data_IF_937652036626
#
_entry.id   IF_937652036626
#
_cell.length_a   1.000
_cell.length_b   1.000
_cell.length_c   1.000
_cell.angle_alpha   90.00
_cell.angle_beta   90.00
_cell.angle_gamma   90.00
#
_symmetry.space_group_name_H-M   'P 1'
#
loop_
_entity.id
_entity.type
_entity.pdbx_description
1 polymer ?
#
# COMPACT_ATOMS: atom_id res chain seq x y z
N UNK A 1 -38.94 10.52 29.74
CA UNK A 1 -37.16 10.07 29.83
C UNK A 1 -36.67 10.61 28.59
N UNK A 2 -35.51 11.50 28.55
CA UNK A 2 -34.82 11.80 27.69
C UNK A 2 -33.02 12.42 28.18
N UNK A 3 -32.52 11.58 27.27
CA UNK A 3 -30.98 11.73 27.66
C UNK A 3 -30.43 12.86 26.96
N UNK A 4 -30.12 14.09 27.66
CA UNK A 4 -29.36 15.04 27.00
C UNK A 4 -27.84 14.35 26.50
N UNK A 5 -27.59 14.35 25.74
CA UNK A 5 -26.02 13.74 25.02
C UNK A 5 -25.59 14.93 24.36
N UNK A 6 -24.25 15.21 24.80
CA UNK A 6 -23.41 16.60 24.19
C UNK A 6 -22.87 15.73 22.63
N UNK A 7 -23.80 16.63 21.42
CA UNK A 7 -22.80 16.00 20.27
C UNK A 7 -21.36 16.10 20.16
N UNK A 8 -20.89 14.85 20.28
CA UNK A 8 -19.22 15.09 20.11
C UNK A 8 -18.85 16.50 19.41
N UNK A 9 -17.82 16.40 18.66
CA UNK A 9 -17.12 17.49 17.78
C UNK A 9 -16.55 16.43 17.02
N UNK A 10 -16.73 16.96 15.99
CA UNK A 10 -15.84 16.28 14.39
C UNK A 10 -14.90 15.57 14.41
N UNK A 11 -14.05 14.57 14.12
CA UNK A 11 -13.43 14.07 13.56
C UNK A 11 -12.35 15.09 12.81
N UNK A 12 -10.82 15.34 13.50
CA UNK A 12 -10.01 15.88 12.87
C UNK A 12 -9.57 15.03 11.30
N UNK A 13 -10.44 16.06 9.98
CA UNK A 13 -10.02 15.50 9.04
C UNK A 13 -8.65 14.81 8.62
N UNK A 14 -7.83 15.45 9.58
CA UNK A 14 -6.20 14.40 8.98
C UNK A 14 -5.92 12.91 9.93
N UNK A 15 -7.08 12.93 10.54
CA UNK A 15 -7.29 11.57 11.29
C UNK A 15 -7.57 10.74 10.32
N UNK A 16 -8.52 10.87 9.94
CA UNK A 16 -9.39 10.40 8.85
C UNK A 16 -8.68 9.58 7.95
N UNK A 17 -7.59 9.91 7.10
CA UNK A 17 -6.54 9.31 6.37
C UNK A 17 -5.99 7.80 7.09
N UNK A 18 -6.11 7.98 8.15
CA UNK A 18 -4.88 7.06 8.93
C UNK A 18 -5.90 6.01 9.52
N UNK A 19 -7.24 6.56 9.96
CA UNK A 19 -8.11 5.47 10.20
C UNK A 19 -8.80 5.01 9.19
N UNK A 20 -8.27 5.29 7.62
CA UNK A 20 -8.54 4.41 6.89
C UNK A 20 -8.01 2.94 7.15
N UNK A 21 -7.45 2.56 7.96
CA UNK A 21 -6.65 1.03 7.95
C UNK A 21 -6.25 1.24 10.01
N UNK A 22 -6.81 0.10 10.24
CA UNK A 22 -6.05 -0.47 11.45
C UNK A 22 -4.65 -0.60 11.42
N UNK A 23 -3.57 -0.13 12.63
CA UNK A 23 -2.28 -0.34 12.63
C UNK A 23 -1.71 -1.34 12.26
N UNK A 24 -2.76 -2.74 12.72
CA UNK A 24 -2.00 -4.07 12.41
C UNK A 24 -1.98 -4.25 10.92
N UNK A 25 -2.93 -3.59 10.19
CA UNK A 25 -3.61 -3.59 8.71
C UNK A 25 -2.09 -3.07 8.07
N UNK A 26 -1.28 -1.69 8.94
CA UNK A 26 -0.30 -1.11 8.14
C UNK A 26 0.87 -1.44 8.57
N UNK A 27 0.93 -2.44 9.61
CA UNK A 27 2.00 -3.08 9.96
C UNK A 27 2.12 -4.30 8.52
N UNK A 28 0.98 -5.35 8.42
CA UNK A 28 1.40 -5.80 7.47
C UNK A 28 1.67 -5.23 6.00
N UNK A 29 0.66 -4.00 6.19
CA UNK A 29 1.34 -3.36 4.25
C UNK A 29 2.80 -3.41 4.29
N UNK A 30 3.67 -2.69 5.04
CA UNK A 30 4.54 -2.20 5.49
C UNK A 30 5.28 -3.94 5.26
N UNK A 31 5.54 -4.89 6.23
CA UNK A 31 6.12 -5.86 5.69
C UNK A 31 5.83 -6.65 4.63
N UNK A 32 4.39 -6.52 4.08
CA UNK A 32 4.78 -7.30 2.76
C UNK A 32 5.66 -6.64 1.87
N UNK A 33 5.37 -5.38 1.34
CA UNK A 33 6.11 -4.27 1.01
C UNK A 33 8.07 -4.92 1.04
N UNK A 34 8.40 -4.70 2.49
CA UNK A 34 9.74 -5.08 2.91
C UNK A 34 10.25 -6.51 2.35
N UNK A 35 8.92 -7.67 2.40
CA UNK A 35 9.08 -9.21 2.48
C UNK A 35 9.40 -9.02 0.38
N UNK A 36 8.63 -8.37 -0.38
CA UNK A 36 8.48 -8.03 -1.63
C UNK A 36 9.83 -8.05 -2.18
N UNK A 37 10.38 -6.59 -1.36
CA UNK A 37 11.99 -5.93 -2.09
C UNK A 37 12.55 -6.66 -1.61
N UNK A 38 12.59 -7.61 -0.84
CA UNK A 38 13.95 -8.58 -0.15
C UNK A 38 13.42 -9.46 -1.30
N UNK A 39 12.60 -10.55 -1.92
CA UNK A 39 12.10 -11.40 -2.76
C UNK A 39 13.08 -10.92 -3.78
N UNK A 40 12.12 -9.63 -4.23
CA UNK A 40 12.81 -8.85 -5.52
C UNK A 40 14.03 -9.12 -5.71
N UNK A 41 14.72 -8.41 -4.96
CA UNK A 41 16.44 -8.65 -4.69
C UNK A 41 16.85 -9.99 -4.55
N UNK A 42 16.63 -10.66 -4.27
CA UNK A 42 17.19 -12.18 -4.42
C UNK A 42 16.85 -12.47 -5.85
N UNK A 43 15.56 -12.22 -6.56
CA UNK A 43 15.83 -12.69 -7.75
C UNK A 43 16.30 -12.02 -8.49
N UNK A 44 16.71 -10.86 -8.26
CA UNK A 44 17.52 -9.80 -9.08
C UNK A 44 18.98 -9.76 -8.74
N UNK A 45 19.67 -9.83 -8.52
CA UNK A 45 20.89 -10.49 -7.50
C UNK A 45 21.83 -10.85 -8.88
N UNK A 46 21.75 -11.45 -9.89
CA UNK A 46 22.07 -11.46 -11.34
C UNK A 46 22.24 -10.65 -11.63
N UNK A 47 21.84 -9.36 -11.64
CA UNK A 47 22.26 -7.95 -12.14
C UNK A 47 22.78 -6.75 -11.39
N UNK A 48 23.55 -5.95 -12.04
CA UNK A 48 24.27 -4.78 -10.99
C UNK A 48 23.39 -3.89 -10.53
N UNK A 49 22.22 -3.60 -9.95
CA UNK A 49 21.21 -3.10 -9.41
C UNK A 49 21.25 -2.95 -8.14
N UNK A 50 21.29 -1.29 -7.73
CA UNK A 50 21.19 -0.89 -6.39
C UNK A 50 19.85 -1.28 -5.53
N UNK A 51 19.76 -2.10 -4.75
CA UNK A 51 18.76 -2.04 -3.26
C UNK A 51 17.84 -0.91 -3.07
N UNK A 52 18.48 0.21 -3.75
CA UNK A 52 17.76 1.52 -3.01
C UNK A 52 16.69 1.93 -4.82
N UNK A 53 17.21 1.46 -5.68
CA UNK A 53 16.38 1.74 -7.29
C UNK A 53 15.25 0.02 -7.01
N UNK A 54 15.68 -0.60 -6.42
CA UNK A 54 14.73 -2.14 -6.16
C UNK A 54 13.89 -1.92 -5.29
N UNK A 55 13.82 -0.97 -4.16
CA UNK A 55 12.88 -0.34 -3.48
C UNK A 55 12.15 0.54 -3.52
N UNK A 56 12.99 1.74 -4.76
CA UNK A 56 11.45 2.30 -5.52
C UNK A 56 10.46 2.16 -6.49
N UNK A 57 11.26 0.82 -7.00
CA UNK A 57 10.03 0.13 -8.37
C UNK A 57 9.19 -0.60 -7.54
N UNK A 58 9.63 -1.11 -6.40
CA UNK A 58 8.65 -1.65 -5.27
C UNK A 58 7.61 -0.88 -5.33
N UNK A 59 8.02 0.14 -4.16
CA UNK A 59 6.87 1.50 -3.73
C UNK A 59 6.05 1.92 -4.58
N UNK A 60 6.71 2.21 -6.13
CA UNK A 60 6.02 2.56 -7.09
C UNK A 60 5.28 2.29 -7.62
N UNK A 61 5.14 0.87 -7.81
CA UNK A 61 3.74 -0.33 -7.59
C UNK A 61 2.64 -0.05 -6.98
N UNK A 62 3.39 0.18 -5.73
CA UNK A 62 2.06 1.02 -4.81
C UNK A 62 1.56 2.18 -4.76
N UNK A 63 2.06 3.15 -4.99
CA UNK A 63 1.60 4.18 -5.56
C UNK A 63 0.67 4.77 -6.83
N UNK A 64 0.80 3.42 -7.68
CA UNK A 64 0.58 3.28 -8.75
C UNK A 64 0.97 4.51 -9.77
N UNK A 65 2.74 4.50 -9.65
CA UNK A 65 3.40 5.22 -10.40
C UNK A 65 4.05 3.99 -11.62
N UNK A 66 3.89 4.67 -13.00
CA UNK A 66 4.20 4.20 -13.93
C UNK A 66 6.08 3.55 -13.54
N UNK A 67 6.18 2.35 -14.20
CA UNK A 67 7.60 1.06 -14.25
C UNK A 67 8.49 2.13 -15.36
N UNK A 68 9.35 2.40 -14.92
CA UNK A 68 10.44 3.19 -15.98
C UNK A 68 11.35 2.22 -16.71
N UNK A 69 11.33 1.01 -15.56
CA UNK A 69 13.00 -0.11 -16.38
C UNK A 69 11.52 -1.75 -15.96
N UNK A 70 11.51 -1.85 -17.58
CA UNK A 70 10.74 -3.56 -17.34
C UNK A 70 12.11 -4.68 -16.99
N UNK A 71 11.74 -5.73 -16.17
CA UNK A 71 12.66 -6.52 -16.17
C UNK A 71 12.40 -7.39 -17.20
N UNK A 72 14.18 -8.22 -17.65
CA UNK A 72 14.13 -8.82 -19.32
C UNK A 72 13.36 -10.13 -18.71
N UNK A 73 13.39 -10.82 -17.67
CA UNK A 73 12.94 -11.85 -16.99
C UNK A 73 11.51 -12.33 -17.08
N UNK A 74 11.20 -13.11 -17.80
CA UNK A 74 9.69 -13.67 -17.17
C UNK A 74 8.84 -14.15 -16.07
N UNK A 75 10.06 -14.90 -14.89
CA UNK A 75 9.37 -14.85 -13.94
C UNK A 75 9.54 -13.79 -13.10
N UNK A 76 10.49 -12.90 -13.26
CA UNK A 76 10.56 -11.70 -12.38
C UNK A 76 9.47 -10.39 -13.08
N UNK A 77 9.31 -10.37 -13.54
CA UNK A 77 7.49 -10.16 -14.28
C UNK A 77 6.35 -10.79 -13.94
N UNK A 78 6.38 -11.39 -14.08
CA UNK A 78 4.95 -12.78 -13.00
C UNK A 78 5.40 -12.02 -11.63
N UNK A 79 5.94 -12.19 -10.70
CA UNK A 79 6.09 -11.69 -10.03
C UNK A 79 6.07 -10.17 -9.59
N UNK A 80 6.68 -9.38 -10.56
CA UNK A 80 5.66 -7.73 -10.39
C UNK A 80 4.60 -7.39 -10.35
N UNK A 81 4.29 -8.45 -11.68
CA UNK A 81 2.93 -8.32 -12.09
C UNK A 81 1.65 -8.93 -10.75
N UNK A 82 2.02 -9.91 -10.37
CA UNK A 82 1.46 -10.09 -9.17
C UNK A 82 1.24 -9.33 -7.66
N UNK A 83 2.63 -8.46 -7.92
CA UNK A 83 2.87 -7.49 -6.85
C UNK A 83 1.87 -5.93 -6.83
N UNK A 84 1.84 -5.85 -8.34
CA UNK A 84 1.10 -4.82 -8.79
C UNK A 84 0.06 -4.91 -8.49
N UNK A 85 -1.11 -6.45 -9.08
CA UNK A 85 -2.12 -6.86 -8.13
C UNK A 85 -2.57 -6.31 -6.77
N UNK A 86 -1.45 -7.40 -5.87
CA UNK A 86 -1.92 -6.63 -4.71
C UNK A 86 -2.18 -5.05 -4.23
N UNK A 87 -1.06 -4.67 -4.84
CA UNK A 87 -0.30 -2.83 -4.15
C UNK A 87 -2.22 -2.63 -4.92
N UNK A 88 -2.88 -2.62 -5.97
CA UNK A 88 -3.66 -2.40 -6.85
C UNK A 88 -5.17 -2.77 -5.58
N UNK A 89 -5.39 -4.00 -4.99
CA UNK A 89 -6.36 -4.75 -4.46
C UNK A 89 -6.16 -3.52 -3.05
N UNK A 90 -4.89 -3.61 -2.21
CA UNK A 90 -4.67 -2.94 -1.08
C UNK A 90 -5.08 -1.34 -1.39
N UNK A 91 -4.42 -0.96 -2.21
CA UNK A 91 -5.11 0.79 -2.67
C UNK A 91 -6.62 0.78 -2.99
N UNK A 92 -7.25 -0.24 -3.80
CA UNK A 92 -8.66 -0.20 -3.83
C UNK A 92 -9.59 -0.23 -2.53
N UNK A 93 -8.79 -1.32 -1.76
CA UNK A 93 -9.72 -1.51 -0.43
C UNK A 93 -9.58 -0.73 0.59
N UNK A 94 -8.31 0.28 0.68
CA UNK A 94 -8.29 1.53 1.30
C UNK A 94 -9.22 2.78 1.33
N UNK A 95 -9.13 3.04 -0.16
CA UNK A 95 -10.00 4.45 -0.86
C UNK A 95 -11.54 3.82 -0.51
N UNK A 96 -12.21 2.10 -0.65
CA UNK A 96 -13.17 2.12 -0.63
C UNK A 96 -13.76 2.33 1.50
N UNK A 97 -12.77 1.74 2.36
CA UNK A 97 -12.39 2.25 3.51
C UNK A 97 -12.84 3.37 4.36
N UNK A 98 -11.95 3.92 3.37
CA UNK A 98 -11.64 5.93 3.93
C UNK A 98 -13.28 6.35 3.23
N UNK A 99 -13.54 6.10 2.00
CA UNK A 99 -15.09 6.60 2.00
C UNK A 99 -16.46 6.58 2.69
N UNK A 100 -16.29 5.26 3.31
CA UNK A 100 -16.85 4.72 4.22
C UNK A 100 -16.92 5.63 5.45
N UNK A 101 -15.79 5.40 6.17
CA UNK A 101 -15.34 6.39 6.96
C UNK A 101 -15.83 8.27 6.98
N UNK A 102 -15.29 8.60 5.59
CA UNK A 102 -15.88 9.74 5.58
C UNK A 102 -17.29 10.20 4.94
N UNK A 103 -18.27 9.72 4.52
CA UNK A 103 -19.28 9.87 3.84
C UNK A 103 -20.13 9.39 5.24
N UNK A 104 -19.95 8.85 6.75
CA UNK A 104 -20.71 8.50 7.80
C UNK A 104 -20.32 9.89 8.53
N UNK A 105 -21.52 11.24 9.15
CA UNK A 105 -21.24 12.08 9.64
C UNK A 105 -20.64 11.56 10.92
#
# INVERSE_FOLDING_TARGET
>A
FGFIALNPPPLPRWQALVLGFTPTVWACVGGTLIATCISYHIFTQQGKEHISANFILIAQALVFQPLFKEPERWRVKAFLGLWWLISYLIATAYSDHLIAVLTVP
#
